data_IF_374754136954
#
_entry.id   IF_374754136954
#
_cell.length_a   1.000
_cell.length_b   1.000
_cell.length_c   1.000
_cell.angle_alpha   90.00
_cell.angle_beta   90.00
_cell.angle_gamma   90.00
#
_symmetry.space_group_name_H-M   'P 1'
#
loop_
_entity.id
_entity.type
_entity.pdbx_description
1 polymer ?
#
# COMPACT_ATOMS: atom_id res chain seq x y z
N UNK A 1 -10.74 -23.18 -6.77
CA UNK A 1 -12.15 -22.64 -7.40
C UNK A 1 -11.77 -21.76 -5.87
N UNK A 2 -11.92 -21.95 -4.38
CA UNK A 2 -12.07 -20.87 -3.27
C UNK A 2 -11.25 -19.99 -3.62
N UNK A 3 -9.82 -20.15 -3.41
CA UNK A 3 -8.83 -18.72 -3.76
C UNK A 3 -9.09 -17.87 -4.95
N UNK A 4 -9.80 -18.57 -6.45
CA UNK A 4 -10.09 -17.83 -7.24
C UNK A 4 -11.59 -16.84 -6.60
N UNK A 5 -12.33 -17.38 -5.85
CA UNK A 5 -13.27 -16.73 -5.64
C UNK A 5 -13.29 -15.32 -4.96
N UNK A 6 -11.98 -15.71 -3.50
CA UNK A 6 -11.53 -14.97 -2.66
C UNK A 6 -10.47 -13.89 -3.28
N UNK A 7 -9.90 -14.00 -4.35
CA UNK A 7 -9.47 -13.00 -4.80
C UNK A 7 -10.06 -11.95 -5.62
N UNK A 8 -11.10 -12.63 -6.29
CA UNK A 8 -11.90 -11.62 -6.74
C UNK A 8 -13.05 -11.13 -6.57
N UNK A 9 -13.58 -11.75 -5.26
CA UNK A 9 -15.16 -11.18 -4.59
C UNK A 9 -14.47 -10.81 -3.09
N UNK A 10 -13.68 -11.08 -2.98
CA UNK A 10 -13.20 -10.46 -1.21
C UNK A 10 -11.49 -9.29 -0.92
N UNK A 11 -10.96 -9.40 -1.97
CA UNK A 11 -9.83 -8.60 -2.24
C UNK A 11 -10.23 -7.46 -3.16
N UNK A 12 -9.68 -6.21 -2.87
CA UNK A 12 -10.19 -5.45 -3.85
C UNK A 12 -9.22 -5.07 -4.84
N UNK A 13 -9.10 -5.85 -5.87
CA UNK A 13 -8.49 -6.54 -6.76
C UNK A 13 -8.01 -5.48 -7.74
N UNK A 14 -8.99 -4.57 -8.48
CA UNK A 14 -8.42 -3.56 -8.93
C UNK A 14 -7.90 -2.41 -7.97
N UNK A 15 -7.95 -2.36 -6.93
CA UNK A 15 -7.32 -1.27 -5.72
C UNK A 15 -5.19 -2.15 -5.86
N UNK A 16 -5.17 -3.12 -5.70
CA UNK A 16 -4.01 -3.64 -5.30
C UNK A 16 -3.70 -3.99 -6.94
N UNK A 17 -3.99 -4.06 -8.21
CA UNK A 17 -3.52 -3.97 -9.56
C UNK A 17 -2.41 -2.56 -9.91
N UNK A 18 -3.70 -1.50 -9.41
CA UNK A 18 -2.95 -0.45 -9.76
C UNK A 18 -2.09 0.03 -9.07
N UNK A 19 -1.72 -0.24 -7.69
CA UNK A 19 -0.12 0.15 -6.75
C UNK A 19 0.56 -0.81 -7.43
N UNK A 20 0.00 -2.21 -7.81
CA UNK A 20 1.12 -2.94 -8.14
C UNK A 20 1.77 -2.60 -9.61
N UNK A 21 1.32 -2.21 -10.42
CA UNK A 21 1.48 -1.33 -11.74
C UNK A 21 2.23 -0.09 -11.77
N UNK A 22 1.84 0.60 -10.64
CA UNK A 22 2.70 2.16 -10.55
C UNK A 22 3.79 1.86 -9.71
N UNK A 23 3.91 1.09 -9.06
CA UNK A 23 5.18 0.34 -8.01
C UNK A 23 6.05 0.21 -9.15
N UNK A 24 5.75 -1.06 -9.88
CA UNK A 24 6.55 -1.77 -10.84
C UNK A 24 7.33 -0.73 -11.69
N UNK A 25 6.68 0.27 -12.57
CA UNK A 25 7.10 0.96 -13.51
C UNK A 25 8.00 2.50 -13.15
N UNK A 26 7.69 2.66 -11.77
CA UNK A 26 7.95 4.07 -10.85
C UNK A 26 9.03 3.64 -10.12
N UNK A 27 9.47 2.59 -9.61
CA UNK A 27 10.30 2.27 -8.66
C UNK A 27 11.38 0.92 -9.20
N UNK A 28 10.36 0.33 -10.16
CA UNK A 28 11.08 -0.67 -10.77
C UNK A 28 11.02 -2.09 -10.14
N UNK A 29 10.96 -2.44 -8.71
CA UNK A 29 10.68 -3.14 -8.15
C UNK A 29 9.45 -2.94 -7.25
N UNK A 30 8.70 -4.37 -7.01
CA UNK A 30 7.00 -4.48 -6.24
C UNK A 30 7.48 -5.59 -5.10
N UNK A 31 7.50 -5.42 -3.98
CA UNK A 31 7.21 -6.54 -3.33
C UNK A 31 6.06 -6.17 -2.42
N UNK A 32 5.18 -7.36 -2.35
CA UNK A 32 4.01 -7.90 -1.82
C UNK A 32 4.55 -8.41 -0.77
N UNK A 33 3.90 -8.19 0.29
CA UNK A 33 3.30 -8.67 1.32
C UNK A 33 2.58 -9.68 1.75
N UNK A 34 2.36 -10.63 1.87
CA UNK A 34 1.31 -12.07 1.94
C UNK A 34 0.81 -12.54 3.32
N UNK A 35 -0.61 -12.18 3.56
CA UNK A 35 -1.10 -12.49 4.88
C UNK A 35 -2.50 -13.34 4.69
N UNK A 36 -3.05 -13.52 6.21
CA UNK A 36 -4.26 -13.63 5.94
C UNK A 36 -5.01 -12.70 7.07
N UNK A 37 -6.47 -12.52 6.95
CA UNK A 37 -6.90 -11.80 7.50
C UNK A 37 -8.09 -12.20 8.12
N UNK A 38 -8.27 -12.75 9.45
CA UNK A 38 -9.48 -13.00 10.51
C UNK A 38 -9.31 -12.14 11.46
N UNK A 39 -10.85 -11.81 11.62
CA UNK A 39 -11.49 -11.05 12.43
C UNK A 39 -12.78 -11.58 12.64
N UNK A 40 -13.23 -11.82 14.29
CA UNK A 40 -14.04 -12.07 14.99
C UNK A 40 -14.68 -11.10 15.24
N UNK A 41 -15.98 -11.68 15.82
CA UNK A 41 -17.12 -10.55 16.50
C UNK A 41 -17.33 -11.24 17.72
N UNK A 42 -17.57 -11.32 18.80
CA UNK A 42 -18.38 -12.32 19.87
C UNK A 42 -19.79 -11.19 19.47
N UNK A 43 -20.71 -12.17 19.30
CA UNK A 43 -22.53 -11.73 19.24
C UNK A 43 -23.33 -12.67 20.51
N UNK A 44 -23.93 -11.77 21.39
CA UNK A 44 -24.91 -12.96 22.03
C UNK A 44 -26.15 -12.51 21.70
N UNK A 45 -26.52 -14.01 21.17
CA UNK A 45 -27.98 -14.52 20.87
C UNK A 45 -28.75 -15.22 21.55
N UNK A 46 -29.74 -14.69 21.61
CA UNK A 46 -30.57 -15.16 22.45
C UNK A 46 -31.01 -16.87 22.03
N UNK A 47 -30.61 -17.74 23.00
CA UNK A 47 -31.16 -19.21 22.38
C UNK A 47 -32.34 -19.64 23.15
N UNK A 48 -33.12 -20.02 22.91
CA UNK A 48 -34.30 -20.71 23.59
C UNK A 48 -34.34 -22.19 24.62
N UNK A 49 -35.03 -21.88 25.39
CA UNK A 49 -33.98 -22.94 26.37
C UNK A 49 -35.67 -24.26 26.15
N UNK A 50 -35.46 -25.26 26.05
CA UNK A 50 -36.69 -26.40 25.52
C UNK A 50 -36.61 -27.17 26.64
N UNK A 51 -37.60 -27.33 27.08
CA UNK A 51 -38.12 -28.32 27.94
C UNK A 51 -38.59 -30.09 27.49
N UNK A 52 -38.15 -31.25 27.39
CA UNK A 52 -39.43 -32.21 26.79
C UNK A 52 -40.04 -32.28 27.91
N UNK A 53 -41.27 -32.19 27.06
CA UNK A 53 -42.32 -33.08 27.62
C UNK A 53 -43.65 -33.90 27.02
N UNK A 54 -44.06 -34.82 27.17
CA UNK A 54 -44.80 -35.78 27.14
C UNK A 54 -46.61 -35.36 26.52
N UNK A 55 -46.40 -35.21 25.35
CA UNK A 55 -47.45 -34.61 24.73
C UNK A 55 -48.45 -35.84 23.35
N UNK A 56 -50.04 -35.57 23.83
CA UNK A 56 -50.53 -36.88 22.72
C UNK A 56 -50.13 -36.70 21.64
N UNK A 57 -49.84 -35.72 20.66
CA UNK A 57 -49.22 -35.56 19.67
C UNK A 57 -47.54 -35.93 18.94
N UNK A 58 -47.20 -36.31 20.32
CA UNK A 58 -45.90 -36.50 19.61
C UNK A 58 -45.48 -37.70 19.07
N UNK A 59 -46.76 -38.54 19.66
CA UNK A 59 -46.46 -40.51 18.68
C UNK A 59 -46.65 -40.10 17.56
N UNK A 60 -47.28 -39.52 16.95
CA UNK A 60 -47.57 -39.21 15.65
C UNK A 60 -46.44 -38.58 14.55
N UNK A 61 -46.08 -37.79 15.36
CA UNK A 61 -44.56 -36.91 15.16
C UNK A 61 -43.53 -37.58 14.93
N UNK A 62 -43.05 -38.51 15.88
CA UNK A 62 -41.98 -39.66 16.42
C UNK A 62 -42.37 -40.39 15.09
N UNK A 63 -43.51 -40.85 14.92
CA UNK A 63 -43.21 -41.79 14.15
C UNK A 63 -43.16 -41.76 12.75
N UNK A 64 -43.69 -40.18 12.58
CA UNK A 64 -42.73 -39.69 10.99
C UNK A 64 -41.21 -39.60 10.97
N UNK A 65 -40.67 -38.86 12.12
CA UNK A 65 -39.32 -38.76 12.24
C UNK A 65 -38.31 -39.79 12.16
N UNK A 66 -39.36 -41.31 12.24
CA UNK A 66 -38.53 -42.14 12.37
C UNK A 66 -38.45 -43.11 10.68
N UNK A 67 -39.57 -42.56 10.24
CA UNK A 67 -39.58 -43.39 9.16
C UNK A 67 -38.46 -42.30 8.08
N UNK A 68 -38.67 -41.01 8.37
CA UNK A 68 -37.87 -40.32 8.18
C UNK A 68 -36.29 -40.44 8.34
N UNK A 69 -35.67 -41.09 9.20
CA UNK A 69 -34.42 -41.29 9.37
C UNK A 69 -34.40 -42.55 8.84
N UNK A 70 -35.02 -43.54 8.94
CA UNK A 70 -34.68 -44.38 7.80
C UNK A 70 -34.56 -44.72 6.64
N UNK A 71 -35.66 -43.84 5.76
CA UNK A 71 -35.60 -43.64 4.23
C UNK A 71 -34.50 -42.61 3.81
N UNK A 72 -33.83 -41.31 4.85
CA UNK A 72 -33.11 -40.27 4.48
C UNK A 72 -32.37 -39.85 5.66
N UNK A 73 -31.22 -40.58 5.67
CA UNK A 73 -30.37 -40.28 7.46
C UNK A 73 -29.69 -38.81 6.99
N UNK A 74 -29.26 -38.71 5.94
CA UNK A 74 -28.78 -37.38 5.55
C UNK A 74 -29.96 -36.11 5.87
N UNK A 75 -31.29 -36.41 5.17
CA UNK A 75 -32.54 -35.84 5.05
C UNK A 75 -33.11 -35.31 6.25
N UNK A 76 -32.63 -36.23 7.27
CA UNK A 76 -32.79 -36.35 8.35
C UNK A 76 -32.10 -35.41 9.44
N UNK A 77 -31.04 -35.43 9.48
CA UNK A 77 -29.84 -33.94 9.80
C UNK A 77 -30.18 -32.82 9.37
N UNK A 78 -30.10 -32.72 7.98
CA UNK A 78 -30.14 -31.31 7.50
C UNK A 78 -32.10 -30.50 7.74
N UNK A 79 -32.89 -31.52 7.70
CA UNK A 79 -33.68 -30.84 7.27
C UNK A 79 -34.79 -30.64 9.02
N UNK A 80 -34.62 -31.52 9.94
CA UNK A 80 -35.12 -31.78 11.42
C UNK A 80 -34.47 -30.55 12.27
N UNK A 81 -34.99 -30.03 12.71
CA UNK A 81 -34.75 -28.75 13.48
C UNK A 81 -33.73 -29.81 14.85
N UNK A 82 -32.42 -29.43 16.00
CA UNK A 82 -32.21 -30.01 16.51
C UNK A 82 -32.75 -30.56 18.10
N UNK A 83 -33.73 -29.31 18.31
CA UNK A 83 -34.42 -29.77 19.28
C UNK A 83 -35.41 -30.93 19.20
N UNK A 84 -35.91 -31.51 18.23
CA UNK A 84 -36.60 -32.48 17.73
C UNK A 84 -35.97 -33.52 17.53
N UNK A 85 -34.43 -33.40 17.03
CA UNK A 85 -33.93 -34.53 16.85
C UNK A 85 -33.70 -35.02 18.09
N UNK A 86 -33.10 -34.29 19.74
CA UNK A 86 -33.01 -34.55 20.53
C UNK A 86 -33.94 -35.32 21.28
N UNK A 87 -34.96 -34.59 20.94
CA UNK A 87 -36.72 -35.40 21.17
C UNK A 87 -36.93 -36.43 21.13
N UNK A 88 -36.46 -36.66 19.68
CA UNK A 88 -36.59 -37.96 19.04
C UNK A 88 -35.74 -38.98 19.59
N UNK A 89 -34.58 -38.56 20.17
CA UNK A 89 -33.63 -39.61 20.67
C UNK A 89 -33.78 -39.82 22.25
N UNK A 90 -34.50 -38.97 22.92
CA UNK A 90 -35.11 -39.34 24.28
C UNK A 90 -36.50 -39.85 24.04
N UNK A 91 -37.76 -39.54 23.33
CA UNK A 91 -38.57 -40.73 22.93
C UNK A 91 -37.87 -42.41 22.81
N UNK A 92 -37.00 -42.36 21.77
CA UNK A 92 -36.48 -44.13 21.85
C UNK A 92 -35.60 -44.71 23.01
N UNK A 93 -34.72 -43.64 23.71
CA UNK A 93 -34.15 -44.15 24.75
C UNK A 93 -35.50 -44.18 26.05
N UNK A 94 -36.12 -43.54 26.31
CA UNK A 94 -37.31 -43.70 27.39
C UNK A 94 -38.83 -44.33 26.90
N UNK A 95 -38.97 -44.74 25.55
CA UNK A 95 -40.16 -44.68 25.33
C UNK A 95 -41.25 -44.48 25.44
N UNK A 96 -41.01 -42.78 26.14
CA UNK A 96 -42.12 -42.34 26.11
C UNK A 96 -41.85 -41.23 25.07
N UNK A 97 -42.71 -40.78 24.27
CA UNK A 97 -43.24 -39.51 23.11
C UNK A 97 -42.95 -37.78 23.81
N UNK A 98 -41.69 -37.62 23.72
CA UNK A 98 -41.77 -36.44 24.62
C UNK A 98 -41.39 -35.25 23.24
N UNK A 99 -41.99 -33.74 23.39
CA UNK A 99 -41.90 -32.77 22.31
C UNK A 99 -41.25 -31.49 22.78
N UNK A 100 -40.26 -30.90 22.32
CA UNK A 100 -39.59 -29.93 22.58
C UNK A 100 -40.48 -28.59 23.43
N UNK A 101 -40.71 -28.31 24.59
CA UNK A 101 -41.78 -27.08 24.75
C UNK A 101 -40.99 -26.07 24.85
N UNK A 102 -40.68 -24.92 24.47
CA UNK A 102 -39.57 -23.58 25.09
C UNK A 102 -40.45 -22.80 26.46
N UNK A 103 -39.29 -22.78 27.45
CA UNK A 103 -39.97 -22.48 28.70
C UNK A 103 -38.98 -21.69 28.93
N UNK A 104 -37.83 -20.71 28.42
CA UNK A 104 -37.54 -19.74 28.31
C UNK A 104 -36.44 -19.54 27.54
N UNK A 105 -35.71 -18.50 27.69
CA UNK A 105 -34.40 -18.51 26.84
C UNK A 105 -33.17 -17.74 27.64
N UNK A 106 -32.20 -17.91 27.64
CA UNK A 106 -31.12 -17.39 27.84
C UNK A 106 -29.66 -16.74 26.44
N UNK A 107 -28.57 -15.67 27.15
CA UNK A 107 -28.04 -15.28 26.20
C UNK A 107 -26.60 -16.04 25.91
N UNK A 108 -26.17 -16.25 24.59
CA UNK A 108 -24.83 -17.36 24.43
C UNK A 108 -24.25 -16.72 23.77
N UNK A 109 -23.05 -16.53 23.81
CA UNK A 109 -21.69 -16.17 23.54
C UNK A 109 -21.83 -16.67 21.83
N UNK A 110 -22.19 -16.22 20.59
CA UNK A 110 -21.42 -16.94 19.70
C UNK A 110 -20.42 -16.05 19.01
N UNK A 111 -19.31 -16.83 18.13
CA UNK A 111 -18.23 -16.35 17.24
C UNK A 111 -19.29 -15.96 16.04
N UNK A 112 -18.83 -15.25 15.48
CA UNK A 112 -19.37 -14.31 14.35
C UNK A 112 -18.14 -14.28 13.77
N UNK A 113 -17.55 -14.74 12.63
CA UNK A 113 -16.46 -14.88 11.39
C UNK A 113 -16.78 -13.55 10.27
N UNK A 114 -16.45 -12.60 10.99
CA UNK A 114 -16.13 -11.02 10.63
C UNK A 114 -15.84 -11.55 8.63
N UNK A 115 -14.68 -11.64 8.87
CA UNK A 115 -12.92 -12.07 7.79
C UNK A 115 -12.15 -13.11 8.20
N UNK A 116 -12.11 -13.87 7.07
CA UNK A 116 -11.73 -14.91 7.29
C UNK A 116 -11.28 -15.05 5.86
N UNK A 117 -10.14 -14.57 5.02
CA UNK A 117 -9.42 -14.18 4.11
C UNK A 117 -8.05 -13.97 3.88
N UNK A 118 -7.38 -14.63 2.51
CA UNK A 118 -6.54 -13.83 1.74
C UNK A 118 -5.48 -12.35 1.97
N UNK A 119 -5.13 -11.79 2.47
CA UNK A 119 -4.42 -10.20 2.68
C UNK A 119 -3.11 -10.32 1.43
N UNK A 120 -3.39 -9.28 0.90
CA UNK A 120 -2.67 -8.98 -0.19
C UNK A 120 -1.84 -7.47 -0.03
N UNK A 121 -0.63 -7.20 0.31
CA UNK A 121 -0.22 -5.73 0.13
C UNK A 121 1.18 -5.50 -0.09
N UNK A 122 0.81 -4.30 -1.20
CA UNK A 122 1.89 -3.92 -2.07
C UNK A 122 2.70 -2.82 -0.60
N UNK A 123 4.14 -3.37 -0.62
CA UNK A 123 4.95 -3.15 0.18
C UNK A 123 5.79 -1.37 -0.01
N UNK A 124 5.89 -0.34 0.31
CA UNK A 124 6.62 0.40 -0.32
C UNK A 124 8.21 0.10 0.44
N UNK A 125 8.70 -0.20 -0.98
CA UNK A 125 10.53 -0.96 -0.77
C UNK A 125 11.49 0.04 -0.34
N UNK A 126 10.80 1.29 -0.04
CA UNK A 126 11.98 1.94 1.04
C UNK A 126 11.62 1.68 2.74
N UNK A 127 10.88 0.84 3.11
CA UNK A 127 10.46 0.79 4.13
C UNK A 127 10.53 -0.76 3.87
N UNK A 128 11.12 -1.30 3.53
CA UNK A 128 11.37 -2.74 3.55
C UNK A 128 12.95 -3.26 3.18
N UNK A 129 13.14 -3.65 4.13
CA UNK A 129 14.74 -4.14 4.32
C UNK A 129 14.72 -5.17 4.31
N UNK A 130 15.46 -5.54 3.44
CA UNK A 130 16.12 -6.94 2.80
C UNK A 130 17.59 -7.41 3.14
N UNK A 131 17.78 -8.55 3.41
CA UNK A 131 19.35 -9.32 3.80
C UNK A 131 19.76 -9.18 2.49
N UNK A 132 21.37 -8.15 2.31
CA UNK A 132 21.82 -8.31 1.01
C UNK A 132 22.33 -9.29 0.85
N UNK A 133 22.90 -10.47 1.63
CA UNK A 133 23.05 -11.94 1.06
C UNK A 133 22.13 -12.72 0.41
N UNK A 134 20.94 -12.54 0.36
CA UNK A 134 20.21 -12.96 -0.81
C UNK A 134 20.54 -13.55 -2.55
N UNK A 135 21.39 -12.72 -2.51
CA UNK A 135 21.97 -12.22 -4.19
C UNK A 135 20.93 -11.92 -5.31
N UNK A 136 19.73 -11.02 -4.62
CA UNK A 136 18.63 -11.11 -5.95
C UNK A 136 17.53 -12.25 -5.31
N UNK A 137 17.66 -13.14 -4.58
CA UNK A 137 17.13 -14.37 -4.91
C UNK A 137 15.84 -14.48 -3.10
N UNK A 138 14.98 -13.97 -2.80
CA UNK A 138 14.17 -13.69 -1.83
C UNK A 138 14.00 -15.05 -1.02
N UNK A 139 13.83 -16.16 -1.54
CA UNK A 139 13.83 -17.12 -1.04
C UNK A 139 15.16 -17.81 -0.16
N UNK A 140 16.11 -17.27 -0.41
CA UNK A 140 17.43 -17.47 0.22
C UNK A 140 17.63 -16.54 1.53
N UNK A 141 16.68 -15.23 1.73
CA UNK A 141 16.78 -13.88 2.35
C UNK A 141 17.22 -14.61 3.66
N UNK A 142 18.03 -14.15 4.72
CA UNK A 142 17.73 -14.71 6.22
C UNK A 142 16.70 -14.04 6.62
N UNK A 143 16.42 -12.86 6.42
CA UNK A 143 15.43 -11.58 7.38
C UNK A 143 14.90 -10.73 5.59
N UNK A 144 13.87 -10.21 6.13
CA UNK A 144 13.29 -8.85 5.71
C UNK A 144 12.73 -8.10 6.63
N UNK A 145 12.59 -6.72 7.03
CA UNK A 145 12.18 -6.13 8.13
C UNK A 145 11.22 -5.11 7.33
N UNK A 146 10.20 -5.45 7.63
CA UNK A 146 9.08 -4.08 7.32
C UNK A 146 8.45 -3.28 8.33
N UNK A 147 8.14 -1.99 7.84
CA UNK A 147 8.12 -0.99 8.91
C UNK A 147 6.86 -0.14 7.76
N UNK A 148 5.82 -0.07 8.76
CA UNK A 148 4.37 0.36 8.44
C UNK A 148 3.97 1.06 9.24
N UNK A 149 3.15 1.98 8.57
CA UNK A 149 2.56 2.91 10.01
C UNK A 149 1.06 2.57 10.32
N UNK A 150 0.74 2.67 11.89
CA UNK A 150 -0.75 2.00 12.40
C UNK A 150 -0.67 2.75 13.22
N UNK A 151 -1.66 2.24 14.37
CA UNK A 151 -2.53 3.44 15.32
C UNK A 151 -2.26 2.74 16.86
N UNK A 152 -2.36 2.95 17.60
CA UNK A 152 -2.31 2.39 18.65
C UNK A 152 -3.67 1.80 19.03
N UNK A 153 -5.06 2.11 18.84
CA UNK A 153 -6.02 1.43 18.88
C UNK A 153 -6.02 0.16 17.76
N UNK A 154 -5.53 0.27 16.51
CA UNK A 154 -5.26 -0.83 15.80
C UNK A 154 -4.65 -2.10 16.67
N UNK A 155 -3.71 -1.81 17.35
CA UNK A 155 -2.63 -2.78 17.71
C UNK A 155 -3.07 -3.29 18.72
N UNK A 156 -4.08 -2.79 19.31
CA UNK A 156 -4.50 -3.56 20.89
C UNK A 156 -5.94 -4.27 20.29
N UNK A 157 -6.09 -3.98 19.13
CA UNK A 157 -7.65 -4.46 17.97
C UNK A 157 -6.89 -6.31 17.79
N UNK A 158 -5.89 -5.87 16.99
CA UNK A 158 -5.29 -7.28 16.55
C UNK A 158 -4.81 -8.21 17.38
N UNK A 159 -4.51 -7.70 18.54
CA UNK A 159 -4.40 -8.71 19.52
C UNK A 159 -3.34 -9.19 19.67
N UNK A 160 -2.53 -9.89 18.87
CA UNK A 160 -0.96 -10.65 18.10
C UNK A 160 0.31 -9.42 19.33
N UNK A 161 -0.11 -8.60 19.46
CA UNK A 161 0.57 -7.42 19.97
C UNK A 161 0.82 -7.22 21.71
N UNK A 162 1.85 -7.02 22.71
CA UNK A 162 1.94 -7.42 23.58
C UNK A 162 2.70 -6.14 23.93
N UNK A 163 3.13 -5.78 25.45
CA UNK A 163 3.77 -3.99 26.13
C UNK A 163 2.99 -3.27 25.56
N UNK A 164 2.16 -3.08 24.82
CA UNK A 164 1.78 -1.69 23.90
C UNK A 164 1.81 -0.65 25.04
N UNK A 165 1.33 -1.16 26.59
CA UNK A 165 1.71 -0.14 27.31
C UNK A 165 3.21 1.07 27.53
N UNK A 166 4.23 0.19 27.53
CA UNK A 166 5.27 0.59 27.28
C UNK A 166 6.43 1.54 26.24
N UNK A 167 4.62 1.69 24.84
CA UNK A 167 5.54 2.36 23.87
C UNK A 167 4.93 3.79 24.00
N UNK A 168 6.42 4.21 23.49
CA UNK A 168 6.02 5.92 23.83
C UNK A 168 5.58 6.39 22.32
N UNK A 169 4.51 6.85 22.24
CA UNK A 169 4.05 7.16 20.88
C UNK A 169 4.68 8.68 20.51
N UNK A 170 5.37 9.20 20.96
CA UNK A 170 6.59 10.39 20.40
C UNK A 170 7.63 9.72 19.83
N UNK A 171 8.25 9.00 19.91
CA UNK A 171 9.16 8.39 19.94
C UNK A 171 9.44 7.58 18.32
N UNK A 172 8.01 7.69 17.54
CA UNK A 172 8.13 6.92 16.51
C UNK A 172 9.32 7.49 15.26
N UNK A 173 10.08 7.28 14.50
CA UNK A 173 10.86 7.65 12.97
C UNK A 173 9.65 7.95 12.44
N UNK A 174 10.15 8.82 11.12
CA UNK A 174 9.25 9.13 9.93
C UNK A 174 9.41 7.51 9.01
N UNK A 175 8.45 7.26 7.92
CA UNK A 175 8.55 6.60 7.41
C UNK A 175 9.07 7.10 5.94
N UNK A 176 10.14 6.56 5.35
CA UNK A 176 10.22 6.85 4.01
C UNK A 176 9.17 7.28 3.23
N UNK A 177 9.20 8.65 2.39
CA UNK A 177 7.91 8.57 1.31
C UNK A 177 8.77 8.36 0.01
N UNK A 178 7.82 7.93 -0.65
CA UNK A 178 8.10 7.67 -2.25
C UNK A 178 8.30 8.88 -2.80
N UNK A 179 9.36 9.13 -4.03
CA UNK A 179 9.81 10.33 -4.38
C UNK A 179 8.44 11.12 -5.13
N UNK A 180 8.23 10.09 -5.57
CA UNK A 180 6.38 10.74 -6.29
C UNK A 180 5.05 10.80 -6.01
N UNK A 181 5.39 10.15 -4.32
CA UNK A 181 4.29 11.53 -3.57
C UNK A 181 4.09 12.71 -3.82
N UNK A 182 2.88 13.14 -4.07
CA UNK A 182 2.48 14.57 -3.97
C UNK A 182 2.37 14.47 -2.04
N UNK A 183 3.67 15.20 -1.79
CA UNK A 183 3.64 15.16 -0.13
C UNK A 183 2.77 16.10 0.41
N UNK A 184 1.22 15.38 0.50
CA UNK A 184 0.54 16.09 1.20
C UNK A 184 0.16 15.94 2.90
N UNK A 185 -0.02 16.44 3.29
CA UNK A 185 0.21 16.77 4.90
C UNK A 185 0.79 16.40 5.52
N UNK A 186 1.98 15.28 5.10
CA UNK A 186 2.41 14.76 6.82
C UNK A 186 2.87 16.13 7.81
N UNK A 187 2.08 17.14 7.89
CA UNK A 187 1.89 18.05 9.10
C UNK A 187 0.48 17.70 10.05
N UNK A 188 -0.34 16.92 9.48
CA UNK A 188 -1.64 16.33 10.27
C UNK A 188 -1.19 15.79 11.41
N UNK A 189 -1.26 15.58 12.59
CA UNK A 189 -1.57 14.66 13.82
C UNK A 189 -2.60 15.05 14.12
N UNK A 190 -2.70 13.52 14.41
CA UNK A 190 -4.08 13.09 15.65
C UNK A 190 -3.42 14.15 16.71
N UNK A 191 -4.63 14.73 17.78
CA UNK A 191 -4.39 15.16 19.11
C UNK A 191 -4.59 14.07 20.41
N UNK A 192 -5.23 12.92 20.12
CA UNK A 192 -5.47 11.94 20.91
C UNK A 192 -4.34 10.53 20.36
N UNK A 193 -3.71 9.85 21.81
CA UNK A 193 -2.65 9.23 21.58
C UNK A 193 -3.53 7.77 21.33
N UNK A 194 -4.71 7.63 20.58
CA UNK A 194 -5.29 6.18 20.37
C UNK A 194 -5.30 6.22 18.99
N UNK A 195 -5.62 7.46 18.13
CA UNK A 195 -5.58 7.51 17.13
C UNK A 195 -3.89 8.33 16.10
N UNK A 196 -3.25 8.73 17.30
CA UNK A 196 -2.34 9.08 16.96
C UNK A 196 -1.21 8.12 15.69
N UNK A 197 -0.59 7.87 14.81
CA UNK A 197 0.42 7.51 14.61
C UNK A 197 1.62 6.99 14.35
N UNK A 198 2.23 5.98 14.40
CA UNK A 198 3.15 5.20 15.08
C UNK A 198 3.68 4.32 14.10
N UNK A 199 5.33 4.09 14.14
CA UNK A 199 5.86 3.49 12.87
C UNK A 199 5.94 1.77 13.66
N UNK A 200 5.57 0.93 13.30
CA UNK A 200 5.96 -0.67 13.54
C UNK A 200 7.08 -0.99 12.75
N UNK A 201 8.06 -1.56 13.06
CA UNK A 201 9.58 -2.32 12.56
C UNK A 201 8.62 -3.91 12.69
N UNK A 202 8.55 -4.89 11.71
CA UNK A 202 8.47 -6.15 11.83
C UNK A 202 9.20 -7.06 11.38
N UNK A 203 9.58 -7.32 11.92
CA UNK A 203 11.26 -8.78 11.60
C UNK A 203 10.52 -9.98 11.28
N UNK A 204 10.65 -10.75 10.22
CA UNK A 204 10.38 -11.55 9.56
C UNK A 204 11.74 -12.18 9.17
N UNK A 205 11.98 -13.53 9.60
CA UNK A 205 13.61 -14.43 9.48
C UNK A 205 13.74 -15.43 10.56
N UNK A 206 15.13 -15.43 10.24
CA UNK A 206 15.74 -16.55 11.13
C UNK A 206 16.62 -16.54 11.79
N UNK A 207 16.75 -16.59 13.36
CA UNK A 207 17.68 -16.56 14.56
C UNK A 207 17.38 -17.24 15.77
N UNK A 208 18.42 -17.84 15.93
CA UNK A 208 18.88 -18.59 17.44
C UNK A 208 18.68 -17.90 18.43
N UNK A 209 17.29 -17.51 18.86
CA UNK A 209 16.67 -16.77 20.07
C UNK A 209 16.73 -17.17 21.15
N UNK A 210 16.93 -19.24 21.00
CA UNK A 210 16.84 -20.00 22.28
C UNK A 210 18.48 -20.30 22.49
N UNK A 211 19.73 -19.97 21.99
CA UNK A 211 20.85 -20.15 21.75
C UNK A 211 21.31 -21.66 21.68
N UNK A 212 20.66 -22.48 21.00
CA UNK A 212 21.00 -23.97 20.59
C UNK A 212 21.84 -23.92 19.39
N UNK A 213 22.12 -22.90 18.73
CA UNK A 213 23.02 -22.81 17.99
C UNK A 213 22.72 -23.06 16.14
N UNK A 214 21.27 -23.43 16.16
CA UNK A 214 20.43 -23.82 14.80
C UNK A 214 19.31 -22.34 15.05
N UNK A 215 19.23 -21.53 13.94
CA UNK A 215 18.24 -20.61 13.25
C UNK A 215 16.60 -21.47 13.54
N UNK A 216 16.03 -20.59 14.01
CA UNK A 216 14.75 -20.81 14.24
C UNK A 216 14.32 -19.71 13.40
N UNK A 217 12.79 -20.29 12.10
CA UNK A 217 12.08 -18.98 11.74
C UNK A 217 11.03 -17.98 12.86
N UNK A 218 11.07 -16.89 13.13
CA UNK A 218 10.29 -16.14 14.20
C UNK A 218 10.26 -14.73 13.58
N UNK A 219 8.85 -14.16 14.24
CA UNK A 219 8.47 -12.96 13.90
C UNK A 219 8.68 -12.07 15.09
N UNK A 220 9.22 -11.02 15.09
CA UNK A 220 9.26 -10.02 15.84
C UNK A 220 8.91 -8.27 15.31
N UNK A 221 8.47 -7.71 16.37
CA UNK A 221 7.72 -6.40 16.20
C UNK A 221 7.66 -4.82 17.40
N UNK A 222 8.62 -4.19 16.80
CA UNK A 222 8.96 -3.51 18.05
C UNK A 222 8.89 -1.23 17.43
N UNK A 223 8.33 -0.83 18.39
CA UNK A 223 7.99 0.78 17.99
C UNK A 223 9.33 0.98 19.01
N UNK A 224 9.82 1.62 18.07
CA UNK A 224 11.22 2.44 19.03
C UNK A 224 11.63 1.88 19.68
N UNK A 225 12.31 1.50 21.41
CA UNK A 225 13.15 1.17 21.68
C UNK A 225 12.23 -0.42 22.26
N UNK A 226 11.02 -0.25 22.38
CA UNK A 226 10.32 -0.76 23.03
C UNK A 226 9.62 -2.32 21.95
N UNK A 227 9.85 -3.20 22.52
CA UNK A 227 9.51 -4.92 22.11
C UNK A 227 8.01 -5.27 22.09
N UNK A 228 7.00 -5.26 20.93
CA UNK A 228 5.98 -5.81 21.19
C UNK A 228 4.94 -6.75 20.67
N UNK A 229 6.06 -7.68 19.90
CA UNK A 229 5.65 -9.12 19.58
C UNK A 229 7.39 -9.74 18.98
N UNK A 230 6.89 -11.22 19.85
CA UNK A 230 7.64 -12.01 19.36
C UNK A 230 7.19 -13.39 19.42
N UNK A 231 7.39 -14.25 18.56
CA UNK A 231 6.45 -15.32 18.00
C UNK A 231 6.72 -15.95 17.32
N UNK A 232 6.75 -17.18 17.13
CA UNK A 232 7.15 -18.27 16.12
C UNK A 232 6.55 -17.72 14.53
N UNK A 233 7.10 -18.12 13.90
CA UNK A 233 6.67 -18.03 12.50
C UNK A 233 5.28 -18.48 12.12
N UNK A 234 4.08 -18.02 11.89
CA UNK A 234 2.77 -18.78 11.85
C UNK A 234 2.39 -19.35 10.81
N UNK A 235 3.27 -19.40 9.88
CA UNK A 235 2.81 -19.66 8.51
C UNK A 235 3.35 -21.35 8.39
N UNK A 236 2.84 -21.90 8.30
CA UNK A 236 2.57 -23.68 8.11
C UNK A 236 4.41 -24.05 7.55
N UNK A 237 4.74 -23.57 6.09
CA UNK A 237 6.15 -23.52 5.08
C UNK A 237 7.10 -22.86 5.86
N UNK A 238 6.82 -22.15 6.96
CA UNK A 238 7.78 -21.17 7.71
C UNK A 238 8.71 -20.12 7.16
N UNK A 239 8.22 -19.97 5.78
CA UNK A 239 9.13 -19.45 4.74
C UNK A 239 8.67 -17.51 5.06
N UNK A 240 9.58 -16.89 4.38
CA UNK A 240 8.56 -15.68 4.78
C UNK A 240 7.99 -14.75 3.77
N UNK A 241 6.77 -14.37 4.41
CA UNK A 241 5.42 -13.48 3.46
C UNK A 241 5.88 -12.86 2.68
N UNK A 242 7.16 -12.52 1.76
CA UNK A 242 7.72 -11.86 0.87
C UNK A 242 7.58 -11.97 -0.35
N UNK A 243 6.75 -11.35 -1.63
CA UNK A 243 7.13 -11.86 -2.81
C UNK A 243 7.57 -10.82 -3.80
N UNK A 244 9.21 -10.68 -4.07
CA UNK A 244 9.53 -9.45 -4.90
C UNK A 244 9.44 -9.62 -6.69
N UNK A 245 8.90 -8.92 -7.61
CA UNK A 245 8.46 -8.67 -8.66
C UNK A 245 9.77 -7.66 -8.99
N UNK A 246 10.83 -8.48 -10.23
CA UNK A 246 11.70 -6.87 -10.90
C UNK A 246 10.67 -6.59 -12.23
N UNK A 247 10.35 -5.52 -12.20
CA UNK A 247 10.20 -4.63 -13.97
C UNK A 247 11.41 -5.21 -14.72
N UNK A 248 12.09 -4.59 -14.95
CA UNK A 248 13.25 -4.55 -15.51
C UNK A 248 14.50 -5.78 -14.81
N UNK A 249 14.75 -7.02 -14.58
CA UNK A 249 16.03 -7.81 -13.73
C UNK A 249 16.96 -6.94 -13.58
N UNK A 250 17.68 -6.79 -12.50
CA UNK A 250 19.09 -6.90 -12.76
C UNK A 250 19.80 -8.07 -12.11
N UNK A 251 20.95 -8.41 -12.44
CA UNK A 251 21.39 -9.43 -12.05
C UNK A 251 22.16 -9.52 -10.67
N UNK A 252 21.98 -10.79 -9.83
CA UNK A 252 22.22 -10.51 -8.31
C UNK A 252 21.45 -9.34 -7.60
N UNK A 253 20.35 -9.09 -7.84
CA UNK A 253 19.40 -7.52 -7.33
C UNK A 253 18.06 -8.12 -6.87
N UNK A 254 18.11 -7.99 -5.44
CA UNK A 254 16.56 -7.64 -5.55
C UNK A 254 15.73 -6.73 -5.86
N UNK A 255 16.57 -5.35 -6.37
CA UNK A 255 15.84 -4.50 -6.67
C UNK A 255 16.43 -4.47 -8.71
N UNK A 256 15.02 -4.21 -9.04
CA UNK A 256 15.17 -3.79 -10.67
C UNK A 256 15.59 -2.14 -10.96
N UNK A 257 15.20 -2.24 -12.76
CA UNK A 257 15.35 -0.91 -12.71
C UNK A 257 14.09 -0.26 -13.36
N UNK A 258 13.49 0.85 -13.23
CA UNK A 258 12.50 1.65 -13.36
C UNK A 258 12.48 2.30 -14.97
N UNK A 259 11.74 2.65 -15.53
CA UNK A 259 11.78 3.05 -16.58
C UNK A 259 11.94 4.57 -16.36
N UNK A 260 12.45 5.24 -15.24
CA UNK A 260 12.92 6.69 -14.97
C UNK A 260 13.96 6.96 -15.08
N UNK A 261 14.78 5.63 -14.65
CA UNK A 261 16.00 5.82 -14.53
C UNK A 261 16.73 5.56 -16.25
N UNK A 262 16.20 4.75 -16.67
CA UNK A 262 16.33 4.73 -18.20
C UNK A 262 16.45 6.05 -19.32
N UNK A 263 15.22 6.92 -18.57
CA UNK A 263 15.08 8.31 -19.17
C UNK A 263 15.68 9.05 -18.72
N UNK A 264 16.64 8.97 -17.61
CA UNK A 264 17.04 10.51 -16.87
C UNK A 264 17.48 11.05 -17.29
N UNK A 265 18.79 10.14 -18.59
CA UNK A 265 19.82 11.32 -19.31
C UNK A 265 19.21 11.86 -20.35
N UNK A 266 18.16 11.09 -21.22
CA UNK A 266 17.55 11.57 -22.32
C UNK A 266 16.67 13.16 -21.63
N UNK A 267 15.92 12.99 -20.86
CA UNK A 267 15.31 13.95 -20.05
C UNK A 267 16.35 15.26 -19.66
N UNK A 268 17.35 14.06 -19.29
CA UNK A 268 18.67 15.86 -18.75
C UNK A 268 18.75 16.74 -20.10
N UNK A 269 19.58 15.96 -21.32
CA UNK A 269 19.49 16.23 -22.58
C UNK A 269 18.96 17.61 -23.11
N UNK A 270 16.98 16.63 -23.33
CA UNK A 270 15.94 17.66 -23.34
C UNK A 270 15.77 18.62 -22.88
N UNK A 271 15.71 18.67 -21.65
CA UNK A 271 15.77 19.59 -20.16
C UNK A 271 16.85 20.91 -20.95
N UNK A 272 17.96 20.24 -21.01
CA UNK A 272 19.20 21.37 -21.26
C UNK A 272 19.13 22.31 -22.56
N UNK A 273 18.81 21.15 -23.57
CA UNK A 273 18.60 21.85 -25.09
C UNK A 273 17.05 22.75 -25.27
N UNK A 274 16.03 23.04 -24.00
CA UNK A 274 14.87 23.64 -24.37
C UNK A 274 15.06 24.50 -23.33
N UNK A 275 15.95 24.77 -22.13
CA UNK A 275 16.32 25.71 -21.82
C UNK A 275 17.33 26.83 -22.37
N UNK A 276 17.88 26.01 -23.33
CA UNK A 276 18.94 26.82 -24.17
C UNK A 276 18.33 27.46 -25.41
N UNK A 277 17.21 26.57 -25.82
CA UNK A 277 16.47 27.73 -27.19
C UNK A 277 15.36 28.72 -26.46
N UNK A 278 15.30 28.45 -24.90
CA UNK A 278 14.23 29.54 -24.63
C UNK A 278 15.21 30.91 -24.16
N UNK A 279 16.46 30.39 -23.71
CA UNK A 279 17.70 31.45 -23.71
C UNK A 279 17.73 32.45 -25.11
N UNK A 280 18.08 31.97 -26.06
CA UNK A 280 17.93 32.36 -27.40
C UNK A 280 16.78 33.20 -27.63
N UNK A 281 15.26 32.74 -27.54
CA UNK A 281 14.61 33.23 -27.85
C UNK A 281 14.47 34.56 -27.13
N UNK A 282 15.05 34.67 -25.60
CA UNK A 282 14.46 35.79 -25.06
C UNK A 282 15.18 36.71 -25.50
N UNK A 283 16.63 36.01 -25.86
CA UNK A 283 17.66 37.09 -26.21
C UNK A 283 16.91 38.24 -27.54
N UNK A 284 16.63 37.14 -28.33
CA UNK A 284 16.44 37.45 -29.74
C UNK A 284 15.00 38.52 -29.71
N UNK A 285 13.94 38.31 -28.64
CA UNK A 285 13.09 39.27 -28.86
C UNK A 285 13.37 40.79 -28.12
N UNK A 286 14.51 40.47 -27.07
CA UNK A 286 14.56 41.89 -26.48
C UNK A 286 15.90 42.45 -26.79
N UNK A 287 16.13 42.32 -28.61
CA UNK A 287 17.13 43.18 -29.21
C UNK A 287 17.83 44.00 -28.65
N UNK A 288 19.07 43.90 -28.28
CA UNK A 288 20.07 44.91 -27.44
C UNK A 288 20.63 45.93 -28.72
N UNK A 289 20.59 47.01 -28.41
CA UNK A 289 20.68 47.74 -29.28
C UNK A 289 22.14 49.03 -28.68
N UNK A 290 23.52 48.56 -29.52
CA UNK A 290 24.61 49.70 -28.97
C UNK A 290 24.34 50.55 -29.42
N UNK A 291 24.42 52.23 -28.84
CA UNK A 291 24.46 53.66 -28.94
C UNK A 291 26.00 53.76 -28.87
N UNK A 292 26.38 54.87 -29.79
CA UNK A 292 27.77 55.36 -29.79
C UNK A 292 27.53 56.71 -28.30
N UNK A 293 28.42 56.56 -27.89
CA UNK A 293 28.42 57.95 -26.39
C UNK A 293 28.25 58.86 -26.91
N UNK A 294 28.72 59.36 -28.14
CA UNK A 294 28.65 60.60 -28.87
C UNK A 294 28.16 60.75 -29.83
N UNK A 295 26.92 60.25 -30.19
CA UNK A 295 26.14 60.11 -30.81
C UNK A 295 24.54 60.93 -30.69
N UNK A 296 24.15 60.89 -29.56
CA UNK A 296 23.09 61.84 -29.31
C UNK A 296 23.39 62.52 -27.98
N UNK A 297 22.87 63.86 -27.42
CA UNK A 297 22.91 64.34 -26.39
C UNK A 297 21.54 64.50 -25.24
N UNK A 298 21.92 64.43 -24.30
CA UNK A 298 21.15 63.98 -23.66
C UNK A 298 19.61 64.34 -23.74
N UNK A 299 19.10 65.46 -24.77
CA UNK A 299 17.62 65.40 -24.81
C UNK A 299 16.95 65.08 -25.93
N UNK A 300 17.79 64.28 -27.11
CA UNK A 300 17.73 63.37 -27.85
C UNK A 300 17.44 62.23 -27.64
N UNK A 301 18.69 60.96 -26.38
CA UNK A 301 19.03 60.19 -25.90
C UNK A 301 17.51 60.41 -25.21
N UNK A 302 17.03 60.98 -25.02
CA UNK A 302 15.36 60.76 -24.26
C UNK A 302 14.65 60.80 -24.69
N UNK A 303 14.24 61.76 -26.06
CA UNK A 303 13.57 61.44 -27.57
C UNK A 303 13.55 59.93 -27.74
N UNK A 304 14.61 59.12 -28.23
CA UNK A 304 14.82 58.32 -28.79
C UNK A 304 14.34 57.41 -27.81
N UNK A 305 14.44 56.85 -26.32
CA UNK A 305 13.75 56.16 -25.31
C UNK A 305 12.41 56.31 -25.91
N UNK A 306 11.89 57.35 -25.84
CA UNK A 306 10.22 57.75 -26.30
C UNK A 306 9.83 57.24 -27.26
N UNK A 307 10.76 57.37 -28.49
CA UNK A 307 9.80 56.78 -29.67
C UNK A 307 9.47 58.16 -30.39
N UNK A 308 10.19 59.21 -30.03
CA UNK A 308 10.28 60.55 -30.93
C UNK A 308 11.47 60.82 -31.68
N UNK A 309 10.87 62.07 -32.62
CA UNK A 309 11.67 62.29 -33.54
C UNK A 309 13.23 62.73 -32.96
N UNK A 310 14.32 62.69 -33.30
CA UNK A 310 15.81 63.04 -32.33
C UNK A 310 16.71 63.02 -33.48
N UNK A 311 17.49 64.05 -33.17
CA UNK A 311 18.53 64.34 -34.33
C UNK A 311 20.18 63.71 -34.00
N UNK A 312 21.05 63.28 -34.41
CA UNK A 312 22.25 63.59 -34.62
C UNK A 312 23.17 64.80 -34.05
N UNK A 313 24.04 64.53 -32.89
CA UNK A 313 25.14 65.23 -33.29
C UNK A 313 25.85 65.47 -34.52
N UNK A 314 26.36 66.55 -35.02
CA UNK A 314 27.16 67.17 -36.39
C UNK A 314 28.08 66.33 -36.61
N UNK A 315 28.93 66.08 -35.86
CA UNK A 315 29.72 65.10 -36.45
C UNK A 315 30.15 63.68 -36.01
N UNK A 316 28.49 62.94 -36.25
CA UNK A 316 28.79 61.29 -35.63
C UNK A 316 27.61 60.85 -37.24
N UNK A 317 28.15 60.22 -37.52
CA UNK A 317 27.62 59.20 -38.78
C UNK A 317 26.45 58.85 -38.60
N UNK A 318 25.76 58.93 -39.17
CA UNK A 318 24.04 58.11 -38.64
C UNK A 318 24.30 56.38 -38.68
N UNK A 319 24.86 56.44 -39.87
CA UNK A 319 25.45 54.52 -40.20
C UNK A 319 26.00 53.71 -39.33
N UNK A 320 26.96 54.58 -38.40
CA UNK A 320 27.84 53.91 -37.00
C UNK A 320 27.55 54.78 -35.92
N UNK A 321 26.58 54.96 -35.93
CA UNK A 321 25.94 55.62 -34.23
C UNK A 321 25.11 54.72 -33.74
N UNK A 322 24.38 53.30 -34.16
CA UNK A 322 24.14 52.28 -33.81
C UNK A 322 24.62 51.04 -33.89
N UNK A 323 24.75 50.41 -33.52
CA UNK A 323 24.74 48.49 -33.77
C UNK A 323 23.93 48.01 -33.34
N UNK A 324 23.19 46.81 -33.86
CA UNK A 324 21.76 46.26 -33.78
C UNK A 324 22.71 45.30 -33.34
N UNK A 325 22.60 44.71 -32.29
CA UNK A 325 23.26 42.95 -32.20
C UNK A 325 21.94 41.72 -32.64
N UNK A 326 22.30 41.31 -33.52
CA UNK A 326 22.05 40.23 -34.07
C UNK A 326 21.92 38.54 -33.55
N UNK A 327 21.23 38.49 -33.11
CA UNK A 327 21.45 36.90 -32.06
C UNK A 327 20.74 35.83 -32.81
N UNK A 328 21.75 34.94 -32.79
CA UNK A 328 21.67 33.83 -34.27
C UNK A 328 20.43 32.99 -34.01
N UNK A 329 19.61 32.64 -34.95
CA UNK A 329 18.83 31.84 -34.93
C UNK A 329 19.02 30.76 -34.20
N UNK A 330 17.60 29.77 -33.20
CA UNK A 330 17.48 28.02 -33.08
C UNK A 330 18.49 27.60 -33.90
N UNK A 331 19.18 26.86 -33.89
CA UNK A 331 20.16 26.01 -34.49
C UNK A 331 19.40 24.95 -34.93
N UNK A 332 19.30 24.86 -36.09
CA UNK A 332 18.34 23.06 -36.95
C UNK A 332 18.77 22.25 -36.59
N UNK A 333 20.19 22.21 -35.55
CA UNK A 333 20.66 21.00 -35.01
C UNK A 333 20.14 20.99 -33.53
N UNK A 334 19.81 21.81 -32.78
CA UNK A 334 18.80 21.78 -31.45
C UNK A 334 17.58 21.10 -31.72
N UNK A 335 16.86 21.61 -32.57
CA UNK A 335 15.57 21.49 -33.48
C UNK A 335 15.59 19.45 -33.44
N UNK A 336 16.67 19.36 -34.55
CA UNK A 336 17.13 17.96 -34.83
C UNK A 336 17.11 17.09 -33.35
N UNK A 337 17.83 17.30 -32.47
CA UNK A 337 18.43 16.67 -31.39
C UNK A 337 16.84 16.72 -30.57
N UNK A 338 16.04 17.55 -30.09
CA UNK A 338 14.93 17.49 -29.69
C UNK A 338 13.62 15.93 -30.51
N UNK A 339 14.03 16.17 -31.53
CA UNK A 339 12.92 15.28 -32.65
C UNK A 339 13.42 14.24 -32.33
N UNK A 340 15.04 13.65 -32.19
CA UNK A 340 15.48 12.30 -31.84
C UNK A 340 15.18 12.24 -30.44
N UNK A 341 15.21 12.84 -30.11
CA UNK A 341 15.24 12.36 -27.99
C UNK A 341 13.65 11.91 -27.96
N UNK A 342 12.51 12.44 -28.50
CA UNK A 342 11.22 12.16 -28.29
C UNK A 342 11.00 11.12 -29.05
N UNK A 343 11.72 10.64 -30.28
CA UNK A 343 11.38 9.39 -30.64
C UNK A 343 12.34 8.25 -30.17
N UNK A 344 13.43 8.54 -29.44
CA UNK A 344 13.22 7.35 -28.61
C UNK A 344 12.78 6.94 -27.32
#
# INVERSE_FOLDING_TARGET
QVLNYQINCKIDKTKFIDEYIRTAVDEGTVIVKTGWEYEEEIVEIEVPDYEFQPTPEAEQTHQQLHALMQEDPEGFQQEVPPEMQEAHELTMQQGVPVMPVQVGSHMEEQTNIIKNQPELEVCDYNNVVIDPTCQGDLDKAEFIIYSFETSMSQLKKDGRYSNLKHVNVDNSSPLSEPDFESGDDSSFKFRDDARKKIIVHEYWGFWDYNDTGEAEPFVAAWVGGTLIRMDENPFPDKKLPFISVQYLPRRKSVYGEPDGALLEDNQKIVGAVTRGMIDIIGRSANGQMGIRKDALDVTNARKFEQGADYKFNSNVDPRQAFHMETYPEIPGSALNMLTLQNNE
#
